data_IF_054617159044
#
_entry.id   IF_054617159044
#
_cell.length_a   1.000
_cell.length_b   1.000
_cell.length_c   1.000
_cell.angle_alpha   90.00
_cell.angle_beta   90.00
_cell.angle_gamma   90.00
#
_symmetry.space_group_name_H-M   'P 1'
#
loop_
_entity.id
_entity.type
_entity.pdbx_description
1 polymer ?
#
# COMPACT_ATOMS: atom_id res chain seq x y z
N UNK A 1 -23.03 4.19 19.64
CA UNK A 1 -22.22 3.55 20.48
C UNK A 1 -21.04 4.64 20.72
N UNK A 2 -20.85 5.11 21.80
CA UNK A 2 -20.17 6.27 22.51
C UNK A 2 -18.92 6.61 22.85
N UNK A 3 -19.26 7.81 22.14
CA UNK A 3 -18.11 9.12 22.07
C UNK A 3 -17.48 9.29 22.92
N UNK A 4 -16.94 8.55 23.41
CA UNK A 4 -15.98 8.29 24.89
C UNK A 4 -14.62 8.80 24.49
N UNK A 5 -13.64 8.33 23.44
CA UNK A 5 -12.65 8.64 22.48
C UNK A 5 -11.86 10.00 22.21
N UNK A 6 -12.70 10.82 22.29
CA UNK A 6 -12.24 12.56 21.31
C UNK A 6 -11.16 13.10 22.43
N UNK A 7 -10.72 12.11 23.76
CA UNK A 7 -9.90 13.24 24.58
C UNK A 7 -8.43 13.44 24.24
N UNK A 8 -8.14 12.25 23.32
CA UNK A 8 -6.81 12.45 22.91
C UNK A 8 -5.59 13.45 21.90
N UNK A 9 -6.39 13.97 21.07
CA UNK A 9 -6.51 14.56 19.90
C UNK A 9 -6.16 15.68 20.47
N UNK A 10 -7.28 16.09 21.45
CA UNK A 10 -7.53 17.52 21.99
C UNK A 10 -6.89 17.86 22.97
N UNK A 11 -6.06 16.64 23.88
CA UNK A 11 -5.13 16.77 24.77
C UNK A 11 -3.94 17.06 23.75
N UNK A 12 -3.69 16.81 22.68
CA UNK A 12 -2.26 16.84 22.19
C UNK A 12 -2.51 18.20 21.51
N UNK A 13 -3.41 18.83 21.05
CA UNK A 13 -3.49 19.91 20.32
C UNK A 13 -3.85 21.11 21.54
N UNK A 14 -4.07 21.22 22.59
CA UNK A 14 -4.41 21.68 24.04
C UNK A 14 -3.22 21.94 24.63
N UNK A 15 -2.47 20.95 24.31
CA UNK A 15 -0.72 20.89 24.48
C UNK A 15 0.35 21.23 23.92
N UNK A 16 0.20 21.65 22.99
CA UNK A 16 0.75 22.62 22.09
C UNK A 16 0.12 23.40 21.08
N UNK A 17 -0.63 24.43 22.16
CA UNK A 17 -1.17 25.44 22.08
C UNK A 17 -1.84 25.89 20.25
N UNK A 18 -2.32 24.93 19.76
CA UNK A 18 -2.87 24.76 18.63
C UNK A 18 -4.04 25.71 18.69
N UNK A 19 -4.61 26.72 17.53
CA UNK A 19 -6.16 27.64 18.08
C UNK A 19 -6.90 27.01 17.16
N UNK A 20 -6.77 26.17 16.38
CA UNK A 20 -8.04 25.10 15.45
C UNK A 20 -8.42 26.12 14.55
N UNK A 21 -7.57 26.93 14.19
CA UNK A 21 -7.75 28.01 12.95
C UNK A 21 -7.16 27.48 11.97
N UNK A 22 -9.01 27.43 11.03
CA UNK A 22 -8.75 26.27 9.60
C UNK A 22 -8.36 27.29 8.44
N UNK A 23 -8.27 28.65 8.63
CA UNK A 23 -8.38 29.45 7.59
C UNK A 23 -6.95 29.34 7.03
N UNK A 24 -7.16 29.00 5.27
CA UNK A 24 -6.36 28.69 4.42
C UNK A 24 -5.86 27.55 4.56
N UNK A 25 -6.74 26.18 5.21
CA UNK A 25 -6.30 25.07 4.99
C UNK A 25 -7.06 24.45 4.47
N UNK A 26 -6.79 24.22 2.82
CA UNK A 26 -7.99 23.53 2.19
C UNK A 26 -7.33 22.23 1.97
N UNK A 27 -6.34 21.32 2.60
CA UNK A 27 -5.95 20.05 2.25
C UNK A 27 -6.30 19.26 3.53
N UNK A 28 -7.16 18.46 3.12
CA UNK A 28 -7.25 17.31 4.29
C UNK A 28 -6.60 16.17 3.76
N UNK A 29 -6.27 15.08 5.20
CA UNK A 29 -5.93 13.88 5.02
C UNK A 29 -6.77 13.04 6.13
N UNK A 30 -7.15 12.12 5.09
CA UNK A 30 -7.88 10.92 5.72
C UNK A 30 -7.37 9.87 6.03
N UNK A 31 -7.24 9.03 7.08
CA UNK A 31 -7.06 7.24 7.06
C UNK A 31 -7.69 6.61 8.23
N UNK A 32 -8.07 5.53 7.62
CA UNK A 32 -8.47 4.65 7.79
C UNK A 32 -8.08 4.01 9.51
N UNK A 33 -8.70 3.75 10.68
CA UNK A 33 -8.52 3.46 12.27
C UNK A 33 -7.97 1.57 11.79
N UNK A 34 -7.11 1.20 12.22
CA UNK A 34 -6.42 -0.07 11.88
C UNK A 34 -7.26 -0.99 10.95
N UNK A 35 -6.77 -0.37 9.59
CA UNK A 35 -7.96 -0.64 8.48
C UNK A 35 -8.55 -2.53 8.45
N UNK A 36 -7.62 -2.78 7.94
CA UNK A 36 -8.09 -4.29 7.81
C UNK A 36 -8.40 -5.33 9.25
N UNK A 37 -7.91 -4.52 10.46
CA UNK A 37 -8.22 -5.11 11.93
C UNK A 37 -10.28 -4.84 12.05
N UNK A 38 -10.44 -2.99 11.54
CA UNK A 38 -11.20 -2.37 11.80
C UNK A 38 -12.55 -3.58 10.45
N UNK A 39 -11.73 -3.40 9.46
CA UNK A 39 -12.98 -4.54 8.84
C UNK A 39 -13.14 -5.61 8.82
N UNK A 40 -12.39 -6.34 9.24
CA UNK A 40 -12.93 -8.07 10.28
C UNK A 40 -13.92 -7.74 11.49
N UNK A 41 -13.53 -6.89 11.95
CA UNK A 41 -14.29 -6.76 13.38
C UNK A 41 -15.74 -6.16 12.93
N UNK A 42 -16.10 -5.74 11.82
CA UNK A 42 -16.75 -5.43 11.41
C UNK A 42 -18.30 -7.11 11.54
N UNK A 43 -18.05 -7.75 10.90
CA UNK A 43 -18.19 -8.93 11.27
C UNK A 43 -18.19 -9.77 12.06
N UNK A 44 -17.36 -9.84 13.53
CA UNK A 44 -17.15 -10.02 14.71
C UNK A 44 -17.43 -9.05 15.97
N UNK A 45 -18.35 -8.83 16.14
CA UNK A 45 -18.67 -7.61 16.78
C UNK A 45 -17.83 -8.38 18.66
N UNK A 46 -17.66 -9.71 19.10
CA UNK A 46 -17.87 -10.41 19.76
C UNK A 46 -15.85 -10.15 20.00
N UNK A 47 -14.99 -10.05 18.99
CA UNK A 47 -13.76 -9.57 18.75
C UNK A 47 -13.52 -7.79 19.56
N UNK A 48 -14.44 -7.22 19.67
CA UNK A 48 -14.31 -5.67 19.72
C UNK A 48 -13.68 -5.29 21.13
N UNK A 49 -12.83 -4.85 20.94
CA UNK A 49 -12.00 -4.61 22.52
C UNK A 49 -11.11 -5.84 23.08
N UNK A 50 -10.99 -6.64 22.37
CA UNK A 50 -9.74 -7.23 22.14
C UNK A 50 -8.59 -7.49 21.44
N UNK A 51 -7.35 -7.63 21.68
CA UNK A 51 -6.12 -7.77 20.84
C UNK A 51 -6.11 -8.43 19.67
N UNK A 52 -6.73 -8.04 18.39
CA UNK A 52 -6.69 -8.51 16.86
C UNK A 52 -5.86 -8.07 16.26
N UNK A 53 -4.93 -9.88 15.36
CA UNK A 53 -3.44 -8.70 14.53
C UNK A 53 -4.51 -9.90 13.14
N UNK A 54 -4.55 -9.06 12.21
CA UNK A 54 -4.76 -9.58 11.01
C UNK A 54 -3.11 -9.86 10.27
N UNK A 55 -3.19 -11.28 9.66
CA UNK A 55 -2.17 -11.59 8.91
C UNK A 55 -1.99 -13.01 9.23
N UNK A 56 -0.91 -13.84 8.24
CA UNK A 56 -0.95 -15.36 8.32
C UNK A 56 0.31 -15.80 8.33
N UNK A 57 0.77 -17.08 7.93
CA UNK A 57 1.76 -17.87 6.93
C UNK A 57 2.43 -17.72 8.08
N UNK A 58 3.91 -18.90 7.60
CA UNK A 58 4.88 -18.64 8.67
C UNK A 58 5.73 -18.17 8.57
N UNK A 59 6.11 -17.29 7.42
CA UNK A 59 7.30 -16.33 7.08
C UNK A 59 6.18 -14.90 6.85
N UNK A 60 5.02 -14.84 7.56
CA UNK A 60 4.03 -13.94 7.35
C UNK A 60 4.71 -13.06 8.39
N UNK A 61 3.95 -11.76 7.82
CA UNK A 61 3.53 -10.64 8.85
C UNK A 61 2.29 -9.89 9.23
N UNK A 62 2.62 -8.81 10.04
CA UNK A 62 1.77 -8.19 10.71
C UNK A 62 0.93 -7.00 9.72
N UNK A 63 -0.35 -7.11 8.96
CA UNK A 63 -0.65 -6.77 8.13
C UNK A 63 -1.37 -5.25 8.96
N UNK A 64 -2.35 -5.76 9.89
CA UNK A 64 -2.77 -4.80 10.65
C UNK A 64 -3.09 -4.82 11.93
N UNK A 65 -3.31 -4.22 12.94
CA UNK A 65 -3.37 -4.88 14.63
C UNK A 65 -4.58 -3.71 15.14
N UNK A 66 -5.51 -4.41 15.98
CA UNK A 66 -6.04 -3.44 16.56
C UNK A 66 -4.84 -2.94 18.07
N UNK A 67 -5.94 -1.40 18.01
CA UNK A 67 -5.22 -1.11 19.35
C UNK A 67 -4.92 -1.10 20.61
N UNK A 68 -5.94 -2.55 21.15
CA UNK A 68 -5.24 -3.22 22.30
C UNK A 68 -4.35 -4.16 21.79
N UNK A 69 -3.55 -4.77 20.67
CA UNK A 69 -2.61 -5.71 20.28
C UNK A 69 -1.38 -4.13 20.07
N UNK A 70 -1.59 -3.29 19.76
CA UNK A 70 -0.56 -2.03 19.84
C UNK A 70 0.05 -1.77 21.08
N UNK A 71 -0.51 -1.74 21.78
CA UNK A 71 -0.31 -1.62 23.23
C UNK A 71 0.42 -2.57 23.78
N UNK A 72 0.89 -3.81 23.03
CA UNK A 72 1.62 -4.79 23.34
C UNK A 72 3.14 -4.41 22.84
N UNK A 73 3.47 -3.65 21.82
CA UNK A 73 3.86 -3.39 21.09
C UNK A 73 3.93 -3.60 19.67
N UNK A 74 2.97 -4.54 19.26
CA UNK A 74 2.76 -5.08 17.91
C UNK A 74 2.24 -4.22 16.70
N UNK A 75 3.16 -3.80 15.71
CA UNK A 75 2.68 -3.09 14.65
C UNK A 75 2.95 -3.67 13.00
N UNK A 76 2.36 -3.08 12.07
CA UNK A 76 2.24 -3.82 11.14
C UNK A 76 3.91 -3.59 10.25
N UNK A 77 4.09 -4.44 9.22
CA UNK A 77 5.22 -4.89 9.14
C UNK A 77 6.31 -6.27 9.82
N UNK A 78 5.74 -6.27 11.32
CA UNK A 78 6.23 -6.83 12.29
C UNK A 78 6.00 -8.01 11.36
N UNK A 79 7.14 -9.18 11.70
CA UNK A 79 7.20 -11.10 12.05
C UNK A 79 6.24 -11.41 12.74
N UNK A 80 5.10 -11.97 11.72
CA UNK A 80 4.06 -12.69 13.19
C UNK A 80 4.58 -13.43 14.28
N UNK A 81 6.23 -14.35 14.07
CA UNK A 81 6.29 -14.85 15.23
C UNK A 81 6.83 -13.80 16.18
N UNK A 82 7.61 -12.81 15.84
CA UNK A 82 7.24 -11.76 17.38
C UNK A 82 6.05 -11.02 17.51
N UNK A 83 4.85 -11.14 16.45
CA UNK A 83 4.18 -10.34 16.73
C UNK A 83 3.29 -11.00 18.37
N UNK A 84 2.97 -12.67 17.84
CA UNK A 84 2.71 -13.69 19.15
C UNK A 84 3.21 -13.83 20.30
N UNK A 85 4.65 -13.18 19.70
CA UNK A 85 5.49 -13.76 21.49
C UNK A 85 5.17 -12.13 22.45
N UNK A 86 5.21 -10.84 21.75
CA UNK A 86 4.61 -10.01 22.23
C UNK A 86 3.30 -9.73 22.91
N UNK A 87 2.28 -10.38 21.94
CA UNK A 87 0.80 -10.39 22.28
C UNK A 87 0.11 -12.04 22.45
N UNK A 88 0.57 -12.73 23.16
CA UNK A 88 0.48 -14.20 22.93
C UNK A 88 -1.39 -14.02 22.86
N UNK A 89 -2.12 -13.85 23.70
CA UNK A 89 -3.39 -13.49 23.90
C UNK A 89 -4.15 -13.07 22.54
N UNK A 90 -3.40 -12.38 21.50
CA UNK A 90 -3.92 -11.65 20.70
C UNK A 90 -4.87 -12.65 19.34
N UNK A 91 -6.23 -12.36 18.91
CA UNK A 91 -6.47 -13.50 18.02
C UNK A 91 -5.73 -12.90 16.67
N UNK A 92 -5.51 -14.08 16.15
CA UNK A 92 -4.89 -14.18 14.74
C UNK A 92 -6.20 -14.31 13.74
N UNK A 93 -6.20 -13.46 12.89
CA UNK A 93 -7.14 -13.52 11.89
C UNK A 93 -6.17 -13.64 10.22
N UNK A 94 -6.90 -14.12 9.28
CA UNK A 94 -6.44 -14.34 7.87
C UNK A 94 -7.11 -13.00 7.43
N UNK A 95 -6.02 -12.86 6.15
CA UNK A 95 -6.58 -11.15 5.17
C UNK A 95 -7.77 -11.72 4.77
N UNK A 96 -9.04 -10.35 4.39
CA UNK A 96 -9.89 -11.17 3.08
C UNK A 96 -9.54 -9.59 1.95
N UNK A 97 -8.92 -9.79 1.56
CA UNK A 97 -8.46 -8.61 0.58
C UNK A 97 -9.60 -8.55 0.07
N UNK A 98 -10.25 -9.28 -0.54
CA UNK A 98 -11.23 -9.02 -1.13
C UNK A 98 -12.83 -7.90 -0.19
N UNK A 99 -12.79 -8.28 0.78
CA UNK A 99 -13.46 -7.00 1.72
C UNK A 99 -13.10 -6.04 2.31
N UNK A 100 -11.41 -5.98 1.83
CA UNK A 100 -10.98 -4.56 2.29
C UNK A 100 -11.15 -3.86 0.56
N UNK A 101 -10.63 -4.75 -0.43
CA UNK A 101 -10.95 -3.44 -1.19
C UNK A 101 -12.52 -2.81 -1.80
N UNK A 102 -13.26 -3.74 -1.43
CA UNK A 102 -14.68 -3.19 -1.25
C UNK A 102 -15.36 -2.16 -0.19
N UNK A 103 -14.44 -2.15 1.13
CA UNK A 103 -15.10 -1.18 1.72
C UNK A 103 -14.27 0.15 1.32
N UNK A 104 -12.69 -0.25 0.44
CA UNK A 104 -11.67 0.56 0.21
C UNK A 104 -12.78 1.69 -0.95
N UNK A 105 -13.96 1.00 -1.52
CA UNK A 105 -14.54 1.68 -2.88
C UNK A 105 -15.40 1.96 -2.57
N UNK A 106 -15.94 2.21 -1.11
CA UNK A 106 -17.40 2.48 0.03
C UNK A 106 -16.32 4.18 0.19
N UNK A 107 -15.56 4.14 1.07
CA UNK A 107 -14.50 4.78 1.47
C UNK A 107 -14.40 5.87 0.84
N UNK A 108 -13.83 5.79 -0.75
CA UNK A 108 -13.45 6.53 -1.61
C UNK A 108 -14.24 7.24 -2.56
N UNK A 109 -15.59 6.71 -2.33
CA UNK A 109 -16.90 7.18 -2.93
C UNK A 109 -17.27 8.27 -2.19
N UNK A 110 -17.11 7.66 -0.58
CA UNK A 110 -17.44 8.94 0.36
C UNK A 110 -16.16 10.20 0.22
N UNK A 111 -15.45 9.76 -0.06
CA UNK A 111 -14.51 11.21 -0.28
C UNK A 111 -14.73 11.55 -1.38
N UNK A 112 -15.13 10.95 -2.83
CA UNK A 112 -15.17 11.64 -4.15
C UNK A 112 -16.91 12.52 -3.90
N UNK A 113 -17.76 11.99 -2.92
CA UNK A 113 -18.92 12.78 -3.00
C UNK A 113 -18.92 14.36 -2.52
N UNK A 114 -17.53 14.81 -1.46
CA UNK A 114 -17.17 15.87 -1.13
C UNK A 114 -16.49 16.62 -2.36
N UNK A 115 -15.33 16.16 -2.46
CA UNK A 115 -14.95 16.73 -3.90
C UNK A 115 -14.17 15.86 -4.88
N UNK A 116 -14.01 16.30 -6.17
CA UNK A 116 -13.67 15.83 -7.24
C UNK A 116 -12.33 15.34 -7.08
N UNK A 117 -11.26 16.30 -6.28
CA UNK A 117 -10.04 16.29 -6.57
C UNK A 117 -9.59 15.80 -4.88
N UNK A 118 -9.52 14.25 -4.85
CA UNK A 118 -9.25 12.87 -4.13
C UNK A 118 -7.99 12.01 -4.83
N UNK A 119 -6.46 12.05 -3.85
CA UNK A 119 -5.48 11.31 -4.26
C UNK A 119 -5.49 10.53 -3.11
N UNK A 120 -5.83 8.77 -3.68
CA UNK A 120 -5.55 8.20 -2.72
C UNK A 120 -4.30 7.84 -2.83
N UNK A 121 -3.69 7.01 -1.72
CA UNK A 121 -2.45 6.60 -1.27
C UNK A 121 -2.29 5.23 -1.25
N UNK A 122 -3.48 5.09 -0.58
CA UNK A 122 -3.43 3.35 -0.16
C UNK A 122 -4.81 3.05 -0.26
N UNK A 123 -5.57 1.66 -0.09
CA UNK A 123 -6.82 1.47 0.35
C UNK A 123 -6.98 2.27 1.32
N UNK A 124 -6.80 2.34 2.17
CA UNK A 124 -7.34 3.08 3.67
C UNK A 124 -6.65 4.72 3.61
N UNK A 125 -6.18 5.64 2.99
CA UNK A 125 -5.90 6.87 2.79
C UNK A 125 -5.71 7.63 1.69
N UNK A 126 -6.08 8.91 2.12
CA UNK A 126 -6.05 9.51 0.60
C UNK A 126 -6.37 11.17 1.00
N UNK A 127 -5.48 11.96 0.67
CA UNK A 127 -5.47 13.08 0.39
C UNK A 127 -6.93 14.04 -0.44
N UNK A 128 -6.91 15.56 -0.12
CA UNK A 128 -8.61 15.81 -0.45
C UNK A 128 -8.10 16.98 -0.31
N UNK A 129 -8.36 17.97 -1.56
CA UNK A 129 -8.40 19.36 -2.08
C UNK A 129 -10.17 19.63 -1.88
N UNK A 130 -10.31 20.47 -0.20
CA UNK A 130 -11.42 20.57 -0.27
C UNK A 130 -12.23 21.91 -1.14
N UNK A 131 -11.10 22.95 -1.20
CA UNK A 131 -11.05 24.51 -1.82
C UNK A 131 -12.38 24.80 -2.29
N UNK A 132 -12.76 23.71 -3.71
CA UNK A 132 -13.94 23.87 -4.31
C UNK A 132 -15.25 23.66 -3.62
N UNK A 133 -15.31 23.23 -2.11
CA UNK A 133 -16.63 22.63 -1.50
C UNK A 133 -17.03 23.22 -0.24
N UNK A 134 -16.10 24.57 0.11
CA UNK A 134 -16.30 24.97 1.41
C UNK A 134 -17.26 25.93 1.14
N UNK A 135 -18.04 26.45 -0.20
CA UNK A 135 -19.28 27.12 -0.14
C UNK A 135 -20.24 26.50 0.51
N UNK A 136 -20.17 24.94 0.15
CA UNK A 136 -21.61 24.24 0.31
C UNK A 136 -21.83 23.20 1.10
N UNK A 137 -20.07 22.96 1.97
CA UNK A 137 -20.13 22.09 3.03
C UNK A 137 -19.62 22.96 4.24
N UNK A 138 -19.15 24.49 4.28
CA UNK A 138 -18.49 25.12 5.40
C UNK A 138 -17.07 24.80 5.35
N UNK A 139 -16.47 25.61 6.48
CA UNK A 139 -15.11 25.37 6.81
C UNK A 139 -14.81 23.89 6.82
N UNK A 140 -12.87 23.73 6.45
CA UNK A 140 -12.07 22.63 6.00
C UNK A 140 -12.42 21.69 7.20
N UNK A 141 -12.90 22.10 8.84
CA UNK A 141 -12.82 21.19 9.98
C UNK A 141 -14.34 20.71 10.19
N UNK A 142 -15.14 21.36 9.76
CA UNK A 142 -16.29 21.01 9.60
C UNK A 142 -16.62 19.57 8.33
N UNK A 143 -15.83 19.92 7.12
CA UNK A 143 -15.85 19.15 6.44
C UNK A 143 -15.09 17.40 7.39
N UNK A 144 -13.81 17.53 7.51
CA UNK A 144 -13.79 16.62 8.12
C UNK A 144 -14.37 16.19 8.72
N UNK A 145 -14.81 16.89 9.95
CA UNK A 145 -15.98 15.61 11.12
C UNK A 145 -17.30 15.46 10.17
N UNK A 146 -17.58 15.89 8.86
CA UNK A 146 -18.65 15.61 8.06
C UNK A 146 -18.23 14.31 7.69
N UNK A 147 -16.75 14.14 7.32
CA UNK A 147 -16.18 12.40 6.26
C UNK A 147 -16.22 11.35 7.43
N UNK A 148 -15.43 11.95 8.84
CA UNK A 148 -15.59 11.19 9.97
C UNK A 148 -17.12 10.72 10.09
N UNK A 149 -17.98 11.46 10.19
CA UNK A 149 -18.84 10.63 10.60
C UNK A 149 -20.20 9.83 9.35
N UNK A 150 -19.69 10.54 7.84
CA UNK A 150 -20.18 9.59 7.22
C UNK A 150 -19.45 8.08 6.80
N UNK A 151 -18.12 8.14 7.35
CA UNK A 151 -17.04 6.72 6.98
C UNK A 151 -18.02 6.05 8.23
N UNK A 152 -17.79 6.59 9.45
CA UNK A 152 -18.65 5.87 10.95
C UNK A 152 -19.99 4.94 10.41
N UNK A 153 -20.73 5.75 9.51
CA UNK A 153 -22.00 5.36 9.54
C UNK A 153 -22.26 4.16 8.20
N UNK A 154 -21.55 5.56 7.43
CA UNK A 154 -21.76 4.20 5.65
C UNK A 154 -21.03 2.74 5.72
N UNK A 155 -19.61 2.96 6.52
CA UNK A 155 -18.87 1.83 5.86
C UNK A 155 -18.22 1.06 7.74
N UNK A 156 -18.88 1.62 8.59
CA UNK A 156 -19.09 0.99 9.82
C UNK A 156 -17.41 0.81 10.60
N UNK A 157 -16.68 1.93 10.20
CA UNK A 157 -14.98 1.64 10.58
C UNK A 157 -14.88 3.04 11.14
N UNK A 158 -13.54 3.56 11.91
CA UNK A 158 -13.68 4.95 12.14
C UNK A 158 -12.10 5.83 11.28
N UNK A 159 -12.32 6.64 10.98
CA UNK A 159 -11.18 7.16 10.26
C UNK A 159 -10.76 8.87 11.27
N UNK A 160 -9.09 9.12 10.95
CA UNK A 160 -8.30 10.27 11.57
C UNK A 160 -8.70 10.93 10.54
N UNK A 161 -8.49 12.63 10.54
CA UNK A 161 -7.89 13.26 9.64
C UNK A 161 -7.40 14.43 10.31
N UNK A 162 -6.37 14.44 9.34
CA UNK A 162 -5.84 15.85 9.29
C UNK A 162 -5.97 17.28 8.20
N UNK A 163 -5.78 18.18 9.04
CA UNK A 163 -6.80 19.22 8.17
C UNK A 163 -5.60 20.52 8.39
N UNK A 164 -4.94 20.96 7.36
CA UNK A 164 -3.53 21.77 7.06
C UNK A 164 -3.73 22.54 5.93
N UNK A 165 -2.77 23.16 5.56
CA UNK A 165 -2.37 24.26 4.37
C UNK A 165 -1.56 22.81 2.94
N UNK A 166 -0.75 21.87 3.59
CA UNK A 166 -0.30 21.48 2.88
C UNK A 166 -0.27 19.82 2.99
N UNK A 167 0.00 19.19 2.16
CA UNK A 167 -0.47 17.60 2.06
C UNK A 167 0.48 17.25 3.18
N UNK A 168 2.03 17.48 2.90
CA UNK A 168 2.56 16.69 4.02
C UNK A 168 2.64 17.00 5.86
N UNK A 169 1.52 18.26 6.08
CA UNK A 169 1.18 19.08 7.28
C UNK A 169 -0.05 17.86 7.85
N UNK A 170 -0.77 18.03 6.66
CA UNK A 170 -2.30 17.28 6.84
C UNK A 170 -2.18 15.97 7.29
N UNK A 171 -0.95 14.86 6.47
CA UNK A 171 -0.45 13.83 6.88
C UNK A 171 -0.09 13.40 8.55
N UNK A 172 0.89 14.48 8.84
CA UNK A 172 1.09 14.69 10.48
C UNK A 172 0.04 14.89 11.18
N UNK A 173 -1.05 15.51 10.86
CA UNK A 173 -1.88 15.79 11.55
C UNK A 173 -2.76 14.98 11.90
N UNK A 174 -3.12 13.95 10.86
CA UNK A 174 -3.98 12.75 10.60
C UNK A 174 -3.62 11.70 11.72
N UNK A 175 -2.21 11.57 11.23
CA UNK A 175 -1.15 10.30 12.00
C UNK A 175 -1.46 10.76 13.76
N UNK A 176 -1.00 12.34 14.07
CA UNK A 176 -1.34 12.37 15.51
C UNK A 176 -2.33 12.45 16.38
N UNK A 177 -3.65 12.72 15.57
CA UNK A 177 -5.35 12.21 15.95
C UNK A 177 -5.75 10.94 16.04
N UNK A 178 -4.96 10.01 15.36
CA UNK A 178 -5.11 8.55 15.68
C UNK A 178 -5.59 8.17 17.40
N UNK A 179 -6.18 7.61 17.67
CA UNK A 179 -7.21 7.09 16.47
C UNK A 179 -8.49 7.84 16.86
N UNK A 180 -9.29 7.89 15.64
CA UNK A 180 -10.53 8.18 15.76
C UNK A 180 -10.77 9.92 16.15
N UNK A 181 -9.87 10.84 15.70
CA UNK A 181 -9.48 11.26 16.00
C UNK A 181 -9.45 13.05 14.74
N UNK A 182 -9.31 14.25 14.99
CA UNK A 182 -8.95 15.10 13.72
C UNK A 182 -8.01 15.86 14.66
N UNK A 183 -7.29 16.84 13.65
CA UNK A 183 -6.29 17.68 14.26
C UNK A 183 -6.52 18.70 13.17
N UNK A 184 -6.69 19.93 13.52
CA UNK A 184 -6.57 21.16 12.57
C UNK A 184 -5.04 21.78 12.88
N UNK A 185 -3.94 21.52 11.78
CA UNK A 185 -2.76 22.78 12.33
C UNK A 185 -2.86 23.94 11.13
N UNK A 186 -3.47 25.19 11.78
CA UNK A 186 -3.01 26.51 10.89
C UNK A 186 -2.12 26.81 10.24
N UNK A 187 -2.04 27.78 9.55
CA UNK A 187 -1.10 28.22 8.92
C UNK A 187 0.24 28.71 9.94
N UNK A 188 -0.10 29.54 10.74
CA UNK A 188 0.95 30.16 11.74
C UNK A 188 1.06 29.34 12.78
N UNK A 189 0.23 27.99 13.08
CA UNK A 189 0.83 26.88 14.09
C UNK A 189 1.61 25.36 13.33
N UNK A 190 1.89 25.78 11.64
CA UNK A 190 2.52 24.84 10.68
C UNK A 190 3.90 24.45 11.41
N UNK A 191 4.85 25.83 11.75
CA UNK A 191 6.65 25.67 11.96
C UNK A 191 7.01 24.84 13.54
N UNK A 192 5.98 25.68 14.24
CA UNK A 192 5.75 25.09 15.79
C UNK A 192 5.38 23.71 16.05
N UNK A 193 4.23 22.93 15.23
CA UNK A 193 3.71 21.68 15.14
C UNK A 193 4.84 20.96 14.96
N UNK A 194 5.27 21.23 13.52
CA UNK A 194 6.27 20.35 12.68
C UNK A 194 7.54 20.43 13.71
N UNK A 195 8.44 21.34 14.42
CA UNK A 195 9.30 20.98 15.33
C UNK A 195 8.92 20.21 16.72
N UNK A 196 8.09 20.21 17.11
CA UNK A 196 7.52 19.52 17.82
C UNK A 196 8.04 17.73 18.23
N UNK A 197 7.30 17.39 16.59
CA UNK A 197 7.93 16.29 16.51
C UNK A 197 9.16 15.54 16.73
N UNK A 198 9.20 14.64 16.54
CA UNK A 198 10.54 13.19 16.34
C UNK A 198 10.75 13.35 14.40
N UNK A 199 12.14 13.43 14.72
CA UNK A 199 12.34 13.21 12.79
C UNK A 199 11.76 11.92 12.46
N UNK A 200 11.69 10.79 13.43
CA UNK A 200 11.26 9.56 12.73
C UNK A 200 9.84 9.97 12.59
N UNK A 201 9.00 10.60 12.28
CA UNK A 201 7.93 11.32 12.19
C UNK A 201 7.50 12.00 10.82
N UNK A 202 8.61 12.24 10.13
CA UNK A 202 9.17 13.14 9.05
C UNK A 202 8.35 11.51 7.88
N UNK A 203 7.81 12.30 6.94
CA UNK A 203 6.88 11.47 5.41
C UNK A 203 8.16 11.50 5.01
N UNK A 204 8.90 10.49 4.49
CA UNK A 204 10.03 9.70 4.14
C UNK A 204 11.36 10.01 4.79
N UNK A 205 11.15 9.32 6.07
CA UNK A 205 12.26 9.42 7.04
C UNK A 205 12.06 7.52 7.24
N UNK A 206 12.58 6.54 6.59
CA UNK A 206 12.77 5.42 6.95
C UNK A 206 13.86 5.04 7.77
N UNK A 207 13.55 3.88 8.64
CA UNK A 207 14.76 3.38 9.51
C UNK A 207 16.21 3.44 9.09
N UNK A 208 16.87 3.48 8.16
CA UNK A 208 18.03 3.64 7.56
C UNK A 208 18.11 5.83 7.66
N UNK A 209 17.26 6.35 7.38
CA UNK A 209 17.38 7.38 7.39
C UNK A 209 17.58 8.24 8.68
N UNK A 210 16.65 7.64 9.52
CA UNK A 210 16.41 8.07 10.80
C UNK A 210 17.62 7.58 11.51
N UNK A 211 18.63 6.52 11.71
CA UNK A 211 19.57 6.02 12.08
C UNK A 211 20.81 6.96 11.43
N UNK A 212 21.25 7.56 10.22
CA UNK A 212 21.73 8.59 9.78
C UNK A 212 21.21 9.65 10.53
N UNK A 213 20.44 10.66 10.77
CA UNK A 213 19.85 11.74 11.27
C UNK A 213 20.25 11.75 12.61
N UNK A 214 20.38 10.43 13.87
CA UNK A 214 20.22 10.11 14.84
C UNK A 214 22.19 10.19 14.99
N UNK A 215 22.68 9.26 14.26
CA UNK A 215 24.42 9.60 14.43
C UNK A 215 24.79 11.06 13.99
N UNK A 216 24.12 11.91 13.52
CA UNK A 216 24.19 13.13 13.67
C UNK A 216 23.92 13.93 14.73
N UNK A 217 23.35 13.40 15.66
CA UNK A 217 22.33 14.17 16.95
C UNK A 217 21.32 14.51 16.80
N UNK A 218 20.76 14.78 15.67
CA UNK A 218 19.24 14.71 15.35
C UNK A 218 18.17 14.15 15.51
N UNK A 219 17.35 14.76 16.49
CA UNK A 219 16.55 13.83 17.08
C UNK A 219 14.94 14.34 16.92
N UNK A 220 14.55 15.86 16.80
CA UNK A 220 13.71 16.45 16.41
C UNK A 220 13.82 16.89 15.14
N UNK A 221 12.50 17.66 14.44
CA UNK A 221 12.58 17.89 13.32
C UNK A 221 12.90 19.66 12.96
N UNK A 222 12.89 20.37 14.89
CA UNK A 222 13.78 21.13 15.12
C UNK A 222 15.19 21.25 14.45
N UNK A 223 15.65 20.14 15.22
CA UNK A 223 16.93 19.87 15.10
C UNK A 223 17.63 19.75 13.68
N UNK A 224 16.75 19.24 12.96
CA UNK A 224 17.01 18.96 10.95
C UNK A 224 16.66 20.41 10.87
N UNK A 225 15.57 21.29 11.19
CA UNK A 225 16.10 22.60 10.69
C UNK A 225 16.52 23.74 10.28
N UNK A 226 17.28 23.39 11.69
CA UNK A 226 18.49 24.25 12.26
C UNK A 226 20.26 23.73 11.82
N UNK A 227 20.00 22.85 11.11
CA UNK A 227 21.28 21.94 10.63
C UNK A 227 21.34 22.35 9.14
N UNK A 228 22.59 23.01 9.29
CA UNK A 228 23.37 23.62 7.40
C UNK A 228 22.88 22.49 6.49
N UNK A 229 22.15 23.41 5.43
CA UNK A 229 22.21 22.54 4.85
C UNK A 229 23.38 21.55 3.78
N UNK A 230 24.28 21.92 4.00
CA UNK A 230 25.19 21.23 3.64
C UNK A 230 25.79 19.74 4.22
N UNK A 231 25.60 20.40 5.69
CA UNK A 231 25.71 18.82 6.12
C UNK A 231 24.58 17.84 5.76
N UNK A 232 23.14 18.32 5.59
CA UNK A 232 22.04 17.27 5.08
C UNK A 232 22.98 16.59 3.91
N UNK A 233 23.00 17.69 2.89
CA UNK A 233 23.62 16.89 1.46
C UNK A 233 24.55 16.04 2.11
N UNK A 234 25.83 15.82 2.36
CA UNK A 234 26.58 15.30 3.20
C UNK A 234 26.05 14.09 3.38
N UNK A 235 25.40 13.83 4.40
CA UNK A 235 24.71 12.30 4.89
C UNK A 235 23.84 11.90 3.84
N UNK A 236 23.19 12.84 3.71
CA UNK A 236 21.82 12.06 2.80
C UNK A 236 21.88 12.15 1.12
N UNK A 237 23.09 12.65 0.68
CA UNK A 237 22.78 13.29 -0.86
C UNK A 237 21.42 14.53 -1.22
N UNK A 238 22.02 15.65 -2.20
CA UNK A 238 21.01 16.72 -2.00
C UNK A 238 20.03 16.91 -2.39
N UNK A 239 19.64 15.48 -2.88
CA UNK A 239 17.97 15.64 -3.47
C UNK A 239 17.12 15.43 -2.05
N UNK A 240 17.43 14.39 -1.06
CA UNK A 240 17.24 13.97 -0.06
C UNK A 240 16.95 15.02 0.97
N UNK A 241 18.43 15.40 1.23
CA UNK A 241 18.43 16.70 1.89
C UNK A 241 17.84 17.70 1.84
N UNK A 242 18.00 18.21 0.48
CA UNK A 242 17.08 19.59 0.51
C UNK A 242 15.55 19.17 0.66
N UNK A 243 15.15 18.29 -0.16
CA UNK A 243 14.00 17.62 0.19
C UNK A 243 13.03 17.57 1.90
N UNK A 244 14.16 16.98 2.58
CA UNK A 244 13.46 16.78 4.42
C UNK A 244 13.94 18.76 4.85
N UNK A 245 15.12 18.91 4.58
CA UNK A 245 15.03 20.63 4.74
C UNK A 245 14.13 21.18 4.80
N UNK A 246 13.20 21.86 3.50
CA UNK A 246 12.02 22.25 3.16
C UNK A 246 10.96 21.33 4.23
N UNK A 247 10.72 20.35 4.03
CA UNK A 247 9.52 19.89 4.86
C UNK A 247 9.68 20.03 6.41
N UNK A 248 10.96 20.15 6.96
CA UNK A 248 11.41 20.89 8.80
C UNK A 248 10.65 22.34 8.92
N UNK A 249 10.61 22.96 7.73
CA UNK A 249 10.26 24.59 7.56
C UNK A 249 8.35 24.14 7.31
N UNK A 250 7.39 22.86 7.20
CA UNK A 250 6.61 22.75 6.83
C UNK A 250 6.16 23.57 5.37
N UNK A 251 7.71 23.40 4.25
CA UNK A 251 7.18 23.57 3.09
C UNK A 251 6.83 22.50 2.31
N UNK A 252 5.65 22.27 1.37
CA UNK A 252 5.32 21.35 0.42
C UNK A 252 4.66 21.80 -0.45
N UNK A 253 5.24 21.63 -1.78
CA UNK A 253 4.61 22.76 -2.74
C UNK A 253 3.83 21.21 -3.23
N UNK A 254 3.79 20.53 -3.03
CA UNK A 254 2.77 19.20 -3.68
C UNK A 254 1.41 19.56 -3.43
N UNK A 255 0.76 19.71 -5.01
CA UNK A 255 -0.37 19.85 -4.55
C UNK A 255 -1.40 18.25 -4.75
N UNK A 256 -2.85 18.19 -4.15
CA UNK A 256 -3.51 16.86 -4.37
C UNK A 256 -4.04 16.53 -6.01
N UNK A 257 -3.02 15.63 -6.46
CA UNK A 257 -3.57 14.97 -7.83
C UNK A 257 -4.38 14.11 -8.20
N UNK A 258 -5.28 14.24 -8.19
CA UNK A 258 -6.79 13.16 -8.56
C UNK A 258 -6.24 12.48 -9.47
N UNK A 259 -5.98 10.73 -9.78
CA UNK A 259 -5.50 9.64 -10.62
C UNK A 259 -3.85 9.98 -10.70
N UNK A 260 -3.46 9.35 -10.32
CA UNK A 260 -2.01 9.24 -11.43
C UNK A 260 -1.82 7.79 -11.73
N UNK A 261 -1.69 7.66 -12.96
CA UNK A 261 -1.61 6.38 -13.98
C UNK A 261 -0.75 5.73 -12.95
N UNK A 262 -0.68 4.20 -12.81
CA UNK A 262 -0.03 3.17 -12.19
C UNK A 262 1.23 3.51 -12.95
N UNK A 263 2.47 3.28 -12.31
CA UNK A 263 3.87 3.18 -13.08
C UNK A 263 3.49 1.66 -13.32
N UNK A 264 3.56 0.68 -12.79
CA UNK A 264 3.91 -0.62 -13.15
C UNK A 264 2.53 -1.15 -11.69
N UNK A 265 2.39 -3.12 -12.85
CA UNK A 265 1.78 -3.76 -12.09
C UNK A 265 2.92 -4.87 -11.80
N UNK A 266 2.54 -5.75 -10.32
CA UNK A 266 3.24 -6.47 -9.92
C UNK A 266 2.58 -7.90 -9.31
N UNK A 267 3.79 -8.72 -8.92
CA UNK A 267 3.09 -9.58 -7.71
C UNK A 267 4.75 -10.06 -7.25
N UNK A 268 4.99 -10.30 -5.96
CA UNK A 268 5.61 -11.10 -5.55
C UNK A 268 5.56 -12.38 -4.59
N UNK A 269 6.14 -13.40 -4.18
CA UNK A 269 5.76 -14.52 -3.52
C UNK A 269 6.40 -15.22 -2.97
N UNK A 270 6.77 -14.87 -1.43
CA UNK A 270 7.82 -15.10 -0.35
C UNK A 270 7.34 -16.83 -0.43
N UNK A 271 8.32 -17.55 -0.54
CA UNK A 271 8.45 -18.97 -0.25
C UNK A 271 8.31 -19.57 1.08
N UNK A 272 7.56 -20.84 1.62
CA UNK A 272 7.28 -21.23 2.94
C UNK A 272 9.01 -21.54 3.55
N UNK A 273 9.56 -22.15 2.51
CA UNK A 273 10.90 -22.03 2.26
C UNK A 273 11.61 -22.20 1.43
N UNK A 274 13.10 -21.96 1.76
CA UNK A 274 14.01 -21.33 0.96
C UNK A 274 13.66 -22.66 0.03
N UNK A 275 14.06 -22.23 -1.46
CA UNK A 275 13.96 -22.91 -2.54
C UNK A 275 15.22 -22.70 -3.35
N UNK A 276 15.83 -24.20 -3.79
CA UNK A 276 17.32 -24.22 -4.35
C UNK A 276 16.70 -24.96 -5.89
N UNK A 277 15.82 -25.58 -5.90
CA UNK A 277 15.10 -26.24 -7.17
C UNK A 277 15.13 -25.17 -8.47
N UNK A 278 15.25 -24.50 -9.36
CA UNK A 278 15.75 -24.11 -10.32
C UNK A 278 13.64 -23.90 -11.30
N UNK A 279 12.95 -25.58 -10.92
CA UNK A 279 12.04 -25.96 -11.63
C UNK A 279 10.97 -25.48 -10.87
N UNK A 280 10.90 -25.41 -9.04
CA UNK A 280 10.39 -24.81 -8.51
C UNK A 280 10.03 -23.22 -8.28
N UNK A 281 11.14 -22.47 -8.94
CA UNK A 281 11.36 -21.02 -8.87
C UNK A 281 10.56 -20.90 -10.62
N UNK A 282 10.97 -21.57 -11.72
CA UNK A 282 9.87 -21.02 -12.87
C UNK A 282 8.98 -21.52 -12.66
N UNK A 283 8.03 -22.47 -12.76
CA UNK A 283 6.54 -22.41 -11.62
C UNK A 283 6.09 -21.43 -11.27
N UNK A 284 6.90 -21.05 -10.31
CA UNK A 284 6.07 -19.52 -9.38
C UNK A 284 6.07 -18.59 -10.36
N UNK A 285 6.93 -18.10 -10.94
CA UNK A 285 7.14 -16.86 -12.03
C UNK A 285 6.00 -17.07 -13.08
N UNK A 286 5.83 -18.78 -13.51
CA UNK A 286 4.95 -18.71 -14.35
C UNK A 286 3.11 -18.33 -14.11
N UNK A 287 2.73 -18.75 -12.70
CA UNK A 287 1.87 -18.43 -11.85
C UNK A 287 1.87 -16.90 -11.52
N UNK A 288 3.23 -15.98 -11.19
CA UNK A 288 3.06 -14.52 -11.23
C UNK A 288 3.07 -14.04 -12.53
N UNK A 289 3.45 -14.42 -13.74
CA UNK A 289 3.17 -13.48 -14.65
C UNK A 289 1.74 -13.67 -15.32
N UNK A 290 1.12 -15.23 -14.91
CA UNK A 290 -0.71 -15.32 -15.20
C UNK A 290 -1.40 -13.95 -14.37
N UNK A 291 -0.94 -13.98 -13.00
CA UNK A 291 -1.13 -12.50 -12.23
C UNK A 291 -1.20 -11.46 -12.95
N UNK A 292 0.28 -10.98 -13.09
CA UNK A 292 0.20 -9.82 -13.50
C UNK A 292 -0.67 -9.55 -14.77
N UNK A 293 -0.51 -10.28 -15.65
CA UNK A 293 -1.20 -10.72 -17.03
C UNK A 293 -2.60 -10.20 -16.82
N UNK A 294 -2.88 -10.97 -15.92
CA UNK A 294 -4.48 -10.64 -15.77
C UNK A 294 -4.74 -9.58 -15.16
N UNK A 295 -3.95 -8.63 -13.98
CA UNK A 295 -4.42 -7.42 -13.93
C UNK A 295 -4.31 -6.40 -14.94
N UNK A 296 -3.20 -6.75 -16.08
CA UNK A 296 -2.79 -5.52 -16.93
C UNK A 296 -3.67 -5.64 -17.95
N UNK A 297 -4.50 -6.67 -18.14
CA UNK A 297 -5.85 -6.84 -19.02
C UNK A 297 -7.39 -6.47 -18.53
N UNK A 298 -7.25 -6.37 -17.09
CA UNK A 298 -8.69 -6.08 -15.78
C UNK A 298 -8.05 -4.50 -16.18
N UNK A 299 -7.09 -3.79 -16.30
CA UNK A 299 -6.70 -2.50 -16.12
C UNK A 299 -6.91 -1.76 -17.36
N UNK A 300 -6.91 -2.94 -18.40
CA UNK A 300 -7.07 -2.05 -20.31
C UNK A 300 -5.62 -1.41 -20.03
N UNK A 301 -4.30 -2.03 -20.08
CA UNK A 301 -3.09 -1.51 -19.95
C UNK A 301 -1.97 -2.60 -20.55
N UNK A 302 -1.20 -2.16 -21.29
CA UNK A 302 0.17 -2.88 -21.59
C UNK A 302 0.99 -2.57 -20.90
N UNK A 303 2.05 -3.38 -20.98
CA UNK A 303 3.53 -2.66 -20.38
C UNK A 303 4.70 -3.25 -21.42
N UNK A 304 5.74 -2.81 -21.46
CA UNK A 304 7.27 -3.16 -22.57
C UNK A 304 8.18 -3.42 -21.19
N UNK A 305 8.03 -3.49 -20.24
CA UNK A 305 9.66 -4.04 -19.26
C UNK A 305 9.10 -4.55 -18.42
N UNK A 306 9.54 -6.16 -18.57
CA UNK A 306 9.54 -7.21 -17.57
C UNK A 306 10.39 -7.21 -16.16
N UNK A 307 10.45 -7.12 -15.37
CA UNK A 307 11.43 -6.93 -14.12
C UNK A 307 11.00 -8.09 -13.44
N UNK A 308 12.03 -8.86 -13.41
CA UNK A 308 12.19 -9.98 -12.00
C UNK A 308 13.40 -9.51 -11.34
N UNK A 309 12.05 -9.97 -9.99
CA UNK A 309 12.99 -9.60 -8.75
C UNK A 309 13.16 -11.01 -7.70
N UNK A 310 14.94 -10.79 -7.02
CA UNK A 310 15.20 -12.16 -6.75
C UNK A 310 15.65 -11.73 -5.26
N UNK A 311 15.35 -12.22 -4.53
CA UNK A 311 15.52 -12.18 -2.87
C UNK A 311 15.98 -13.39 -2.50
N UNK A 312 17.26 -13.75 -2.00
CA UNK A 312 17.48 -14.64 -1.23
C UNK A 312 17.70 -15.10 0.42
N UNK A 313 18.16 -16.25 0.71
CA UNK A 313 17.74 -16.23 2.11
C UNK A 313 18.56 -15.45 2.99
N UNK A 314 20.05 -14.64 3.01
CA UNK A 314 20.68 -13.78 3.30
C UNK A 314 19.84 -12.55 3.69
N UNK A 315 18.57 -12.59 2.71
CA UNK A 315 18.00 -11.28 2.35
C UNK A 315 18.33 -10.07 1.48
N UNK A 316 19.39 -10.77 0.67
CA UNK A 316 19.85 -9.77 -0.48
C UNK A 316 19.32 -9.94 -1.99
N UNK A 317 18.73 -8.92 -2.24
CA UNK A 317 17.93 -8.57 -3.72
C UNK A 317 18.62 -8.21 -4.19
N UNK A 318 17.87 -9.07 -5.67
CA UNK A 318 18.70 -8.53 -7.13
C UNK A 318 17.35 -8.58 -7.86
N UNK A 319 17.73 -7.63 -9.10
CA UNK A 319 16.40 -7.30 -10.11
C UNK A 319 17.55 -7.41 -11.02
N UNK A 320 16.45 -7.83 -12.36
CA UNK A 320 16.89 -7.96 -13.82
C UNK A 320 15.91 -7.41 -14.27
N UNK A 321 15.96 -7.03 -15.40
CA UNK A 321 14.87 -6.02 -16.61
C UNK A 321 14.63 -6.79 -17.90
N UNK A 322 13.89 -6.70 -18.50
CA UNK A 322 14.15 -7.13 -20.13
C UNK A 322 12.80 -6.17 -20.70
N UNK A 323 13.46 -5.51 -21.74
CA UNK A 323 12.43 -4.69 -22.21
C UNK A 323 11.84 -5.34 -23.36
N UNK A 324 11.03 -5.18 -24.22
CA UNK A 324 10.17 -6.34 -24.80
C UNK A 324 10.44 -5.49 -26.08
N UNK A 325 10.13 -5.82 -27.65
CA UNK A 325 9.89 -5.07 -28.71
C UNK A 325 8.79 -4.80 -28.99
N UNK A 326 7.55 -5.38 -28.55
CA UNK A 326 6.09 -4.59 -28.09
C UNK A 326 5.58 -4.83 -26.56
N UNK A 327 4.51 -3.48 -26.41
CA UNK A 327 3.92 -3.71 -25.06
C UNK A 327 3.13 -5.09 -25.20
N UNK A 328 2.85 -5.73 -23.91
CA UNK A 328 2.08 -6.74 -24.07
C UNK A 328 1.23 -6.86 -22.36
N UNK A 329 -0.34 -7.53 -23.13
CA UNK A 329 -0.72 -7.75 -21.54
C UNK A 329 -0.58 -9.09 -21.70
N UNK A 330 0.27 -10.53 -22.28
CA UNK A 330 -0.15 -11.74 -22.63
C UNK A 330 0.94 -12.75 -21.36
N UNK A 331 0.12 -13.40 -20.27
CA UNK A 331 1.69 -14.01 -19.23
C UNK A 331 2.07 -14.52 -20.10
N UNK A 332 2.23 -15.20 -21.51
CA UNK A 332 3.34 -16.21 -22.08
C UNK A 332 4.67 -15.34 -22.42
N UNK A 333 4.02 -14.13 -22.53
CA UNK A 333 5.09 -12.85 -22.83
C UNK A 333 5.97 -12.65 -21.81
N UNK A 334 5.41 -12.26 -20.87
CA UNK A 334 5.81 -11.83 -19.32
C UNK A 334 6.37 -12.89 -19.00
N UNK A 335 6.25 -13.89 -18.44
CA UNK A 335 6.96 -15.52 -18.16
C UNK A 335 7.69 -16.00 -18.91
N UNK A 336 7.56 -15.96 -20.28
CA UNK A 336 8.90 -15.71 -21.14
C UNK A 336 10.40 -15.21 -20.93
N UNK A 337 9.86 -13.74 -20.65
CA UNK A 337 11.06 -12.77 -20.43
C UNK A 337 11.83 -12.82 -19.14
N UNK A 338 10.51 -13.29 -18.07
CA UNK A 338 10.89 -13.28 -16.44
C UNK A 338 11.91 -14.04 -16.28
N UNK A 339 11.88 -16.00 -17.04
CA UNK A 339 12.22 -17.09 -17.39
C UNK A 339 13.41 -16.51 -17.81
N UNK A 340 13.73 -16.20 -18.82
CA UNK A 340 14.69 -15.51 -19.28
C UNK A 340 15.90 -14.74 -18.78
N UNK A 341 14.86 -13.87 -17.97
CA UNK A 341 16.40 -13.08 -16.91
C UNK A 341 16.46 -13.74 -15.58
N UNK A 342 15.64 -15.06 -15.26
CA UNK A 342 16.14 -15.93 -14.33
C UNK A 342 17.48 -16.88 -14.68
N UNK A 343 16.99 -17.33 -15.87
CA UNK A 343 18.17 -18.00 -16.33
C UNK A 343 19.70 -17.97 -16.71
N UNK A 344 19.80 -15.92 -16.67
CA UNK A 344 20.32 -15.59 -17.00
C UNK A 344 21.42 -15.06 -15.75
N UNK A 345 20.98 -14.92 -14.56
CA UNK A 345 21.62 -15.12 -13.47
C UNK A 345 22.58 -16.32 -12.93
N UNK A 346 22.23 -17.34 -13.76
CA UNK A 346 23.37 -18.37 -13.89
C UNK A 346 23.35 -18.89 -11.91
N UNK A 347 22.13 -18.95 -11.23
CA UNK A 347 22.30 -18.92 -10.30
C UNK A 347 22.29 -20.73 -10.12
N UNK A 348 23.84 -21.10 -9.19
CA UNK A 348 24.07 -22.58 -8.93
C UNK A 348 23.60 -22.32 -7.57
N UNK A 349 22.27 -23.46 -7.40
CA UNK A 349 22.14 -23.79 -5.80
C UNK A 349 21.91 -22.67 -4.58
N UNK A 350 21.48 -21.87 -5.07
CA UNK A 350 21.01 -20.30 -4.72
C UNK A 350 19.79 -20.69 -4.00
N UNK A 351 20.04 -20.50 -2.29
CA UNK A 351 18.82 -20.20 -1.53
C UNK A 351 17.98 -19.29 -1.65
N UNK A 352 16.70 -19.70 -2.84
CA UNK A 352 15.95 -18.41 -2.84
C UNK A 352 14.89 -18.71 -1.93
N UNK A 353 14.77 -17.15 -1.56
CA UNK A 353 13.23 -16.63 -0.05
C UNK A 353 12.21 -16.12 -1.10
N UNK A 354 12.25 -15.20 -2.00
CA UNK A 354 11.24 -14.64 -2.79
C UNK A 354 11.57 -14.38 -4.47
N UNK A 355 10.46 -14.53 -4.82
CA UNK A 355 10.73 -14.46 -6.78
C UNK A 355 9.54 -13.00 -7.00
N UNK A 356 9.72 -12.20 -7.62
CA UNK A 356 8.58 -11.45 -7.71
C UNK A 356 9.07 -11.41 -9.74
N UNK A 357 7.72 -10.75 -10.12
CA UNK A 357 7.27 -10.32 -11.47
C UNK A 357 6.78 -8.68 -11.51
N UNK A 358 7.32 -8.15 -12.06
CA UNK A 358 6.76 -6.67 -12.12
C UNK A 358 6.38 -6.29 -13.92
N UNK A 359 5.89 -5.22 -14.15
CA UNK A 359 5.67 -4.94 -15.69
C UNK A 359 5.43 -3.61 -15.20
N UNK A 360 6.48 -2.73 -16.03
CA UNK A 360 6.46 -1.29 -15.83
C UNK A 360 6.19 -0.76 -17.55
N UNK A 361 6.26 0.50 -17.20
CA UNK A 361 6.40 1.49 -19.01
C UNK A 361 4.36 1.06 -19.52
N UNK A 362 3.87 1.12 -18.37
CA UNK A 362 2.13 1.30 -18.67
C UNK A 362 2.16 2.49 -19.43
N UNK A 363 0.83 1.86 -20.31
CA UNK A 363 -0.24 2.91 -21.35
C UNK A 363 -0.73 1.91 -21.68
N UNK A 364 -2.30 2.95 -21.96
CA UNK A 364 -3.40 2.66 -22.35
C UNK A 364 -3.62 1.55 -23.34
N UNK A 365 -4.22 0.10 -23.24
CA UNK A 365 -4.09 -0.51 -24.49
C UNK A 365 -4.28 -0.29 -26.18
N UNK A 366 -5.35 0.57 -25.59
CA UNK A 366 -6.05 0.73 -27.07
C UNK A 366 -5.35 1.98 -27.80
N UNK A 367 -4.25 2.76 -27.09
CA UNK A 367 -3.09 3.56 -27.66
C UNK A 367 -1.55 2.92 -27.79
N UNK A 368 -1.83 1.59 -27.57
CA UNK A 368 -0.72 0.84 -27.60
C UNK A 368 -0.18 0.22 -29.24
N UNK A 369 0.88 1.33 -29.58
CA UNK A 369 1.25 0.35 -31.27
C UNK A 369 1.40 -0.93 -31.02
N UNK A 370 0.81 -1.70 -32.02
CA UNK A 370 0.35 -3.08 -31.73
C UNK A 370 0.87 -3.79 -33.75
N UNK A 371 2.04 -4.10 -33.53
CA UNK A 371 2.40 -4.28 -34.66
C UNK A 371 1.93 -5.67 -35.12
N UNK A 372 1.34 -5.68 -36.26
CA UNK A 372 0.76 -7.27 -36.81
C UNK A 372 2.00 -7.91 -37.15
N UNK A 373 1.72 -9.52 -37.37
CA UNK A 373 2.61 -10.03 -38.07
C UNK A 373 1.48 -10.61 -39.22
N UNK A 374 1.98 -10.81 -40.35
CA UNK A 374 1.78 -11.32 -41.55
C UNK A 374 1.52 -12.87 -40.88
N UNK A 375 0.26 -12.89 -41.59
CA UNK A 375 0.30 -14.86 -41.17
C UNK A 375 -0.10 -14.97 -39.78
N UNK A 376 -0.21 -13.47 -38.81
CA UNK A 376 -0.73 -14.58 -37.69
C UNK A 376 -2.45 -14.81 -37.33
N UNK A 377 -2.87 -15.84 -36.90
CA UNK A 377 -4.11 -16.62 -37.03
C UNK A 377 -5.46 -15.62 -36.22
N UNK A 378 -6.02 -15.89 -37.14
CA UNK A 378 -7.33 -14.80 -36.97
C UNK A 378 -7.74 -14.50 -34.69
N UNK A 379 -7.27 -15.83 -34.67
CA UNK A 379 -7.84 -15.96 -32.76
C UNK A 379 -6.46 -16.58 -32.45
N UNK A 380 -5.89 -15.47 -31.89
CA UNK A 380 -4.75 -15.66 -31.04
C UNK A 380 -4.82 -16.03 -29.53
N UNK A 381 -3.19 -16.15 -28.90
CA UNK A 381 -3.43 -16.06 -27.46
C UNK A 381 -4.39 -15.15 -26.47
N UNK A 382 -3.88 -13.99 -27.15
CA UNK A 382 -4.48 -12.72 -26.54
C UNK A 382 -6.34 -13.27 -26.57
N UNK A 383 -6.81 -13.74 -27.55
CA UNK A 383 -8.69 -14.52 -27.22
C UNK A 383 -8.50 -15.42 -26.39
N UNK A 384 -7.79 -16.30 -26.05
CA UNK A 384 -7.81 -17.56 -25.15
C UNK A 384 -7.44 -16.47 -23.70
N UNK A 385 -6.22 -15.97 -23.16
CA UNK A 385 -6.40 -15.52 -22.57
C UNK A 385 -7.70 -14.41 -21.44
N UNK A 386 -8.28 -14.07 -23.04
CA UNK A 386 -9.47 -12.92 -22.46
C UNK A 386 -10.78 -14.33 -22.26
N UNK A 387 -10.76 -15.59 -22.77
CA UNK A 387 -11.63 -16.25 -22.31
C UNK A 387 -11.26 -16.96 -21.23
N UNK A 388 -10.46 -17.00 -20.82
CA UNK A 388 -10.07 -17.44 -19.76
C UNK A 388 -10.13 -16.11 -18.21
N UNK A 389 -10.21 -15.08 -18.25
CA UNK A 389 -10.64 -14.29 -17.52
C UNK A 389 -11.40 -14.37 -17.69
N UNK A 390 -12.33 -14.06 -18.56
CA UNK A 390 -14.26 -14.10 -18.51
C UNK A 390 -14.91 -15.22 -17.61
N UNK A 391 -14.25 -16.48 -17.60
CA UNK A 391 -14.39 -17.79 -17.16
C UNK A 391 -14.06 -17.44 -15.52
N UNK A 392 -12.86 -17.06 -15.65
CA UNK A 392 -12.69 -16.76 -13.91
C UNK A 392 -13.33 -16.07 -13.39
N UNK A 393 -13.75 -14.72 -13.93
CA UNK A 393 -14.80 -13.97 -13.20
C UNK A 393 -15.86 -14.69 -13.17
N UNK A 394 -16.40 -15.66 -14.09
CA UNK A 394 -17.98 -16.32 -13.84
C UNK A 394 -17.76 -17.30 -12.70
N UNK A 395 -16.67 -18.00 -12.71
CA UNK A 395 -16.61 -19.07 -11.97
C UNK A 395 -15.68 -19.22 -11.25
N UNK A 396 -14.84 -18.25 -10.57
CA UNK A 396 -14.05 -18.13 -9.69
C UNK A 396 -12.37 -18.37 -10.21
N UNK A 397 -11.66 -17.68 -9.58
CA UNK A 397 -10.38 -17.60 -9.85
C UNK A 397 -9.65 -18.62 -9.93
N UNK A 398 -8.71 -19.26 -11.48
CA UNK A 398 -8.36 -20.52 -11.47
C UNK A 398 -8.50 -22.00 -11.92
N UNK A 399 -9.95 -21.66 -12.01
CA UNK A 399 -10.69 -22.73 -13.04
C UNK A 399 -10.67 -23.16 -14.24
N UNK A 400 -9.83 -22.15 -14.51
CA UNK A 400 -8.93 -22.53 -16.07
C UNK A 400 -7.11 -22.17 -15.71
N UNK A 401 -6.17 -23.55 -15.48
CA UNK A 401 -4.53 -22.94 -15.55
C UNK A 401 -4.39 -23.96 -16.30
N UNK A 402 -2.85 -22.82 -16.76
CA UNK A 402 -1.20 -23.77 -16.81
C UNK A 402 -1.67 -25.21 -16.73
N UNK A 403 -1.17 -26.49 -17.56
CA UNK A 403 -1.30 -27.75 -16.78
C UNK A 403 0.52 -27.95 -15.88
N UNK A 404 1.07 -26.86 -15.83
CA UNK A 404 2.36 -27.12 -15.62
C UNK A 404 1.72 -26.61 -13.55
N UNK A 405 0.75 -25.41 -13.76
CA UNK A 405 0.59 -25.28 -12.17
C UNK A 405 -1.05 -26.29 -11.88
N UNK A 406 -1.01 -26.97 -12.38
CA UNK A 406 -2.16 -28.11 -11.95
C UNK A 406 -1.85 -29.19 -11.14
N UNK A 407 -1.97 -29.01 -9.57
CA UNK A 407 -1.53 -30.26 -8.90
C UNK A 407 -1.61 -31.25 -8.69
N UNK A 408 -0.98 -32.18 -8.87
CA UNK A 408 -1.22 -33.93 -9.56
C UNK A 408 -1.76 -34.45 -8.34
N UNK A 409 -1.48 -34.02 -7.01
CA UNK A 409 -1.87 -34.75 -5.79
C UNK A 409 -3.73 -34.23 -5.37
N UNK A 410 -3.86 -33.15 -6.07
CA UNK A 410 -5.58 -33.25 -6.02
C UNK A 410 -6.18 -33.64 -7.31
N UNK A 411 -5.54 -33.80 -8.48
CA UNK A 411 -6.12 -34.85 -9.18
C UNK A 411 -6.76 -36.84 -8.85
N UNK A 412 -5.68 -37.01 -8.15
CA UNK A 412 -6.10 -38.18 -7.81
C UNK A 412 -7.13 -38.48 -6.73
N UNK A 413 -7.34 -37.59 -6.08
CA UNK A 413 -8.45 -36.82 -4.88
C UNK A 413 -9.70 -37.06 -4.95
N UNK A 414 -9.70 -36.41 -6.11
CA UNK A 414 -11.43 -36.01 -7.06
C UNK A 414 -11.37 -37.21 -7.90
N UNK A 415 -10.44 -38.08 -8.56
CA UNK A 415 -10.60 -39.22 -9.06
C UNK A 415 -11.14 -40.01 -8.28
N UNK A 416 -10.56 -40.47 -6.98
CA UNK A 416 -10.82 -41.63 -6.15
C UNK A 416 -12.55 -40.95 -5.74
N UNK A 417 -13.16 -39.70 -6.03
CA UNK A 417 -14.69 -39.43 -4.77
C UNK A 417 -15.86 -39.46 -5.79
N UNK A 418 -15.51 -40.30 -7.34
CA UNK A 418 -16.34 -40.48 -8.29
C UNK A 418 -16.76 -41.66 -8.72
N UNK A 419 -16.60 -42.53 -7.65
CA UNK A 419 -17.29 -44.12 -7.73
C UNK A 419 -17.46 -44.46 -6.24
N UNK A 420 -18.58 -44.01 -5.96
CA UNK A 420 -19.73 -44.52 -5.23
C UNK A 420 -21.24 -44.01 -5.66
#
# INVERSE_FOLDING_TARGET
MSRRQVGRADGRAAALGLGGDDTGCTVLHADMDAFYAAVELRTRPELVGRPVIVGGGTRGVVLSATYEARRSGVHAAMPMGRARRLCPQAVVLEPHHGLYAEVSRGVMEVFRSVTPVVEPLSLDEAFLDVSGALRRLGPPAAIGTLLRDRIADEQGITCSVGVAASKFVAKLASSAAKPDGMLVVGVTDTVPFVHSLPVADLWGVGPRTQEVLTRLGLRTVADLAHTPLRTLHRALGQAQGSHLHELSWGRDPRVVVPETAGKSIGADETFARDVDDPRVVHREILRLSERVAARLRGDDVVGRTVVLKVRFADFTTITRSRTLRQPTDLGRDVHAAAVAAFDGLGLDRARIRLVGVRVEGLQPADTAPLQLELGAPEHGWRDAERAVDSLSRRFGAGVVRPGTLVDRRRRDAAADSGHD
#
